data_IF_347967299672
#
_entry.id   IF_347967299672
#
_cell.length_a   1.000
_cell.length_b   1.000
_cell.length_c   1.000
_cell.angle_alpha   90.00
_cell.angle_beta   90.00
_cell.angle_gamma   90.00
#
_symmetry.space_group_name_H-M   'P 1'
#
loop_
_entity.id
_entity.type
_entity.pdbx_description
1 polymer ?
#
# COMPACT_ATOMS: atom_id res chain seq x y z
N UNK A 1 -30.39 0.34 12.36
CA UNK A 1 -29.30 -0.31 12.34
C UNK A 1 -28.47 -0.05 11.34
N UNK A 2 -27.36 0.58 11.02
CA UNK A 2 -26.37 0.28 10.18
C UNK A 2 -25.71 -1.09 10.34
N UNK A 3 -25.93 -1.82 9.22
CA UNK A 3 -25.16 -2.90 9.06
C UNK A 3 -23.29 -2.83 9.22
N UNK A 4 -22.43 -3.02 9.77
CA UNK A 4 -20.69 -2.95 9.92
C UNK A 4 -20.46 -3.75 8.69
N UNK A 5 -20.99 -4.42 7.94
CA UNK A 5 -20.55 -5.85 6.62
C UNK A 5 -20.59 -5.17 5.81
N UNK A 6 -21.31 -3.65 5.34
CA UNK A 6 -21.47 -2.94 3.72
C UNK A 6 -20.38 -3.03 2.70
N UNK A 7 -20.11 -3.52 1.87
CA UNK A 7 -19.51 -3.74 0.66
C UNK A 7 -19.68 -3.23 0.13
N UNK A 8 -19.42 -1.65 0.05
CA UNK A 8 -19.62 -0.49 -0.43
C UNK A 8 -17.93 -0.21 -1.12
N UNK A 9 -17.49 -0.66 -2.31
CA UNK A 9 -15.99 -0.90 -2.99
C UNK A 9 -15.45 0.93 -2.34
N UNK A 10 -14.25 1.19 -1.82
CA UNK A 10 -13.73 2.06 -1.24
C UNK A 10 -13.33 2.58 0.25
N UNK A 11 -14.67 2.08 1.04
CA UNK A 11 -14.55 2.26 2.37
C UNK A 11 -13.85 0.70 3.42
N UNK A 12 -12.87 1.36 3.86
CA UNK A 12 -12.35 0.19 4.96
C UNK A 12 -13.18 0.24 6.00
N UNK A 13 -13.72 -1.29 6.54
CA UNK A 13 -14.60 -1.53 7.31
C UNK A 13 -14.04 -1.27 8.52
N UNK A 14 -14.98 -0.89 9.57
CA UNK A 14 -14.51 -0.03 10.86
C UNK A 14 -14.13 -1.43 11.58
N UNK A 15 -14.44 -2.87 11.79
CA UNK A 15 -14.09 -3.76 12.56
C UNK A 15 -13.07 -5.05 11.85
N UNK A 16 -11.91 -5.35 11.82
CA UNK A 16 -11.52 -6.69 10.86
C UNK A 16 -10.59 -7.42 12.29
N UNK A 17 -11.28 -8.91 12.42
CA UNK A 17 -11.27 -9.74 13.28
C UNK A 17 -9.69 -10.46 12.55
N UNK A 18 -9.22 -10.03 13.74
CA UNK A 18 -7.38 -10.95 13.49
C UNK A 18 -6.80 -10.75 12.72
N UNK A 19 -6.01 -9.14 11.84
CA UNK A 19 -5.29 -8.72 10.77
C UNK A 19 -4.35 -7.93 11.25
N UNK A 20 -4.32 -7.66 12.71
CA UNK A 20 -3.14 -6.70 13.09
C UNK A 20 -2.22 -7.52 13.25
N UNK A 21 -1.88 -8.63 13.90
CA UNK A 21 -0.68 -9.53 13.73
C UNK A 21 -0.02 -9.28 12.46
N UNK A 22 -0.89 -10.19 11.34
CA UNK A 22 -0.24 -10.16 10.13
C UNK A 22 0.17 -8.71 9.20
N UNK A 23 -0.12 -7.76 9.33
CA UNK A 23 0.02 -6.68 8.86
C UNK A 23 1.24 -6.18 9.77
N UNK A 24 0.99 -6.20 11.08
CA UNK A 24 2.71 -5.82 11.48
C UNK A 24 3.85 -7.16 11.34
N UNK A 25 3.61 -8.01 11.22
CA UNK A 25 4.40 -8.75 10.74
C UNK A 25 5.01 -8.19 8.80
N UNK A 26 4.43 -8.15 8.47
CA UNK A 26 4.57 -7.69 6.92
C UNK A 26 5.52 -6.66 7.06
N UNK A 27 5.06 -5.48 7.91
CA UNK A 27 5.52 -4.56 8.09
C UNK A 27 6.94 -4.66 8.64
N UNK A 28 6.92 -5.26 9.70
CA UNK A 28 8.25 -5.95 10.69
C UNK A 28 9.19 -6.27 9.06
N UNK A 29 9.14 -7.34 8.67
CA UNK A 29 9.69 -8.27 7.79
C UNK A 29 10.48 -7.10 6.54
N UNK A 30 9.43 -6.18 6.35
CA UNK A 30 9.85 -5.42 5.10
C UNK A 30 10.82 -4.68 5.57
N UNK A 31 10.91 -4.01 6.78
CA UNK A 31 12.22 -3.15 7.29
C UNK A 31 13.08 -4.00 7.97
N UNK A 32 13.54 -5.44 7.63
CA UNK A 32 14.47 -5.98 8.52
C UNK A 32 15.47 -5.78 7.31
N UNK A 33 16.81 -5.30 7.35
CA UNK A 33 18.26 -5.54 6.76
C UNK A 33 18.69 -6.84 6.33
N UNK A 34 18.64 -6.86 4.74
CA UNK A 34 19.21 -8.13 4.26
C UNK A 34 19.01 -9.48 4.56
N UNK A 35 17.27 -9.48 3.88
CA UNK A 35 16.60 -10.61 3.64
C UNK A 35 15.97 -10.21 2.30
N UNK A 36 15.35 -11.92 1.89
CA UNK A 36 15.12 -11.96 0.82
C UNK A 36 14.00 -11.45 0.38
N UNK A 37 13.02 -10.72 0.77
CA UNK A 37 12.09 -9.92 0.90
C UNK A 37 11.59 -9.06 0.23
N UNK A 38 11.94 -8.81 -1.56
CA UNK A 38 12.46 -7.76 -2.19
C UNK A 38 10.77 -7.96 -2.79
N UNK A 39 10.64 -9.28 -3.37
CA UNK A 39 8.81 -9.66 -3.43
C UNK A 39 8.04 -10.46 -2.97
N UNK A 40 7.30 -10.28 -3.38
CA UNK A 40 5.59 -10.88 -2.62
C UNK A 40 4.73 -11.07 -3.48
N UNK A 41 4.01 -12.06 -3.24
CA UNK A 41 2.54 -12.27 -3.81
C UNK A 41 1.45 -12.62 -3.21
N UNK A 42 0.77 -11.85 -3.09
CA UNK A 42 -0.64 -11.77 -2.10
C UNK A 42 -1.52 -12.34 -3.08
N UNK A 43 -2.42 -13.96 -2.54
CA UNK A 43 -3.50 -14.16 -3.29
C UNK A 43 -4.33 -14.75 -2.14
N UNK A 44 -5.54 -15.44 -3.09
CA UNK A 44 -6.54 -15.69 -2.42
C UNK A 44 -7.82 -15.47 -3.20
N UNK A 45 -9.23 -16.17 -2.09
CA UNK A 45 -10.50 -16.10 -3.02
C UNK A 45 -10.84 -14.30 -3.35
N UNK A 46 -11.37 -13.93 -4.46
CA UNK A 46 -11.95 -12.71 -4.53
C UNK A 46 -13.42 -12.57 -3.25
N UNK A 47 -13.11 -11.18 -2.43
CA UNK A 47 -13.67 -10.74 -1.52
C UNK A 47 -12.76 -10.48 0.01
N UNK A 48 -11.89 -11.42 -0.60
CA UNK A 48 -10.82 -12.03 1.07
C UNK A 48 -10.11 -10.75 1.56
N UNK A 49 -10.35 -9.46 1.12
CA UNK A 49 -9.73 -8.34 1.81
C UNK A 49 -8.25 -8.08 1.24
N UNK A 50 -8.32 -8.58 0.12
CA UNK A 50 -6.76 -8.58 -0.63
C UNK A 50 -6.39 -7.25 -0.40
N UNK A 51 -7.02 -6.40 -1.24
CA UNK A 51 -6.60 -4.98 -1.77
C UNK A 51 -6.68 -4.15 -0.50
N UNK A 52 -7.45 -4.14 0.98
CA UNK A 52 -7.76 -3.61 1.83
C UNK A 52 -6.47 -4.08 2.52
N UNK A 53 -5.68 -4.90 3.07
CA UNK A 53 -4.62 -5.73 3.12
C UNK A 53 -3.31 -4.66 2.63
N UNK A 54 -3.49 -4.82 1.75
CA UNK A 54 -2.20 -3.65 0.94
C UNK A 54 -2.68 -2.17 1.27
N UNK A 55 -3.41 -1.55 0.93
CA UNK A 55 -3.86 -0.61 1.55
C UNK A 55 -3.51 -0.24 2.80
N UNK A 56 -3.90 -1.21 3.97
CA UNK A 56 -3.33 -1.02 5.02
C UNK A 56 -1.41 -1.07 5.58
N UNK A 57 -1.18 -2.39 4.72
CA UNK A 57 0.44 -2.06 4.82
C UNK A 57 1.31 -1.11 4.18
N UNK A 58 0.19 -0.18 3.30
CA UNK A 58 0.74 0.75 2.74
C UNK A 58 1.02 2.09 3.22
N UNK A 59 -0.43 2.30 3.97
CA UNK A 59 -0.62 3.26 5.06
C UNK A 59 0.12 3.43 5.73
N UNK A 60 0.90 2.08 6.82
CA UNK A 60 1.95 1.63 8.12
C UNK A 60 2.87 2.26 7.30
N UNK A 61 3.96 1.74 6.12
CA UNK A 61 4.69 2.19 5.96
C UNK A 61 5.18 3.25 4.97
N UNK A 62 4.21 4.44 4.92
CA UNK A 62 4.35 5.84 4.23
C UNK A 62 4.88 6.27 5.52
N UNK A 63 4.58 5.44 7.22
CA UNK A 63 5.21 6.56 7.81
C UNK A 63 6.55 6.51 8.56
N UNK A 64 7.33 5.41 7.83
CA UNK A 64 8.50 5.68 7.81
C UNK A 64 9.15 6.35 6.76
N UNK A 65 10.20 7.10 7.51
CA UNK A 65 10.69 8.30 6.10
C UNK A 65 11.83 7.61 4.69
N UNK A 66 12.04 6.35 5.82
CA UNK A 66 12.90 5.62 3.87
C UNK A 66 12.41 5.10 3.53
N UNK A 67 11.05 5.12 3.34
CA UNK A 67 10.60 4.00 1.91
C UNK A 67 9.38 5.22 1.49
N UNK A 68 9.04 4.80 0.05
CA UNK A 68 8.35 5.29 -0.62
C UNK A 68 7.52 4.34 -1.29
N UNK A 69 6.25 4.57 -1.22
CA UNK A 69 4.84 3.90 -1.25
C UNK A 69 4.68 4.60 -2.81
N UNK A 70 4.36 3.49 -3.66
CA UNK A 70 3.68 3.42 -5.10
C UNK A 70 2.63 2.88 -4.97
N UNK A 71 0.94 3.43 -5.25
CA UNK A 71 0.42 2.16 -5.34
C UNK A 71 -0.34 2.21 -6.65
N UNK A 72 0.05 1.30 -7.42
CA UNK A 72 -0.01 1.28 -9.06
C UNK A 72 -1.59 0.39 -8.89
N UNK A 73 -2.58 0.37 -9.87
CA UNK A 73 -3.60 -0.39 -10.43
C UNK A 73 -3.37 -1.25 -12.33
N UNK A 74 -3.19 -2.28 -11.76
CA UNK A 74 -3.14 -2.72 -13.42
C UNK A 74 -4.42 -2.73 -14.55
N UNK A 75 -4.04 -1.31 -15.29
CA UNK A 75 -4.45 -0.87 -16.63
C UNK A 75 -3.42 -0.39 -17.46
N UNK A 76 -3.90 0.07 -18.27
CA UNK A 76 -3.38 0.46 -19.65
C UNK A 76 -2.59 1.50 -19.44
N UNK A 77 -2.55 2.31 -18.66
CA UNK A 77 -1.71 3.59 -18.07
C UNK A 77 -0.97 3.00 -16.68
N UNK A 78 -0.52 2.13 -16.51
CA UNK A 78 0.22 1.49 -15.13
C UNK A 78 1.38 2.42 -14.95
N UNK A 79 2.36 2.41 -16.73
CA UNK A 79 3.92 3.05 -16.61
C UNK A 79 3.62 4.78 -16.25
N UNK A 80 2.69 5.19 -16.51
CA UNK A 80 2.22 6.34 -16.52
C UNK A 80 1.85 7.09 -15.81
N UNK A 81 0.89 5.80 -14.43
CA UNK A 81 0.65 6.26 -13.07
C UNK A 81 1.87 5.95 -12.28
N UNK A 82 2.79 4.85 -12.76
CA UNK A 82 4.39 4.98 -11.67
C UNK A 82 5.11 6.38 -11.63
N UNK A 83 5.00 6.52 -13.18
CA UNK A 83 6.20 8.02 -13.52
C UNK A 83 5.41 9.01 -12.59
N UNK A 84 4.44 9.38 -12.98
CA UNK A 84 3.36 10.65 -12.13
C UNK A 84 3.41 10.53 -10.42
N UNK A 85 3.03 9.32 -10.02
CA UNK A 85 3.59 9.18 -8.42
C UNK A 85 4.71 9.51 -8.06
N UNK A 86 5.79 8.75 -8.57
CA UNK A 86 7.26 8.96 -8.50
C UNK A 86 7.66 10.17 -8.04
N UNK A 87 7.13 10.94 -9.30
CA UNK A 87 7.53 12.21 -9.93
C UNK A 87 7.23 13.24 -8.50
N UNK A 88 5.47 13.19 -8.19
CA UNK A 88 5.14 13.87 -7.07
C UNK A 88 5.80 13.66 -6.31
N UNK A 89 6.09 12.39 -5.64
CA UNK A 89 7.16 11.96 -4.45
C UNK A 89 8.19 12.77 -4.40
N UNK A 90 9.23 12.70 -5.22
CA UNK A 90 10.48 12.78 -5.55
C UNK A 90 10.03 14.48 -5.40
N UNK A 91 9.39 15.37 -6.19
CA UNK A 91 9.40 17.10 -5.72
C UNK A 91 8.88 16.93 -4.19
N UNK A 92 8.12 16.35 -3.85
CA UNK A 92 7.43 17.04 -1.97
C UNK A 92 8.93 16.55 -1.11
N UNK A 93 10.07 15.43 -1.49
CA UNK A 93 11.27 15.26 -0.98
C UNK A 93 12.03 16.13 -1.48
N UNK A 94 11.58 17.43 -2.16
CA UNK A 94 12.89 18.43 -3.12
C UNK A 94 14.35 17.86 -3.38
N UNK A 95 14.11 16.60 -3.77
CA UNK A 95 15.38 15.90 -4.63
C UNK A 95 15.27 16.16 -6.32
N UNK A 96 14.50 16.61 -6.52
CA UNK A 96 14.07 16.81 -8.13
C UNK A 96 13.69 18.51 -8.04
N UNK A 97 14.38 19.85 -8.98
CA UNK A 97 13.43 20.79 -9.25
C UNK A 97 12.97 20.81 -10.48
N UNK A 98 11.97 21.58 -10.92
CA UNK A 98 11.18 21.37 -11.99
C UNK A 98 11.98 22.78 -12.47
N UNK A 99 12.96 22.38 -13.72
CA UNK A 99 13.53 24.04 -14.33
C UNK A 99 12.36 24.19 -14.95
N UNK A 100 11.81 25.66 -14.74
CA UNK A 100 10.99 26.33 -15.80
C UNK A 100 12.03 26.63 -17.17
#
# INVERSE_FOLDING_TARGET
MENPFNPSFGKMPSVFLNRDSLTQRIVNELNRVGLPFQTSLLYGQRGSGKTTLMTEVSNLISRYKNWLVINLVLDDDLLISLINQLQRHLLNLKIIKIST
#
